data_IF_465028615380
#
_entry.id   IF_465028615380
#
_cell.length_a   1.000
_cell.length_b   1.000
_cell.length_c   1.000
_cell.angle_alpha   90.00
_cell.angle_beta   90.00
_cell.angle_gamma   90.00
#
_symmetry.space_group_name_H-M   'P 1'
#
loop_
_entity.id
_entity.type
_entity.pdbx_description
1 polymer ?
#
# COMPACT_ATOMS: atom_id res chain seq x y z
N UNK A 1 -4.94 -26.74 5.11
CA UNK A 1 -5.08 -26.26 3.90
C UNK A 1 -4.20 -25.00 3.79
N UNK A 2 -3.53 -25.37 2.54
CA UNK A 2 -1.89 -24.56 2.60
C UNK A 2 -2.17 -22.92 2.70
N UNK A 3 -2.06 -22.21 3.45
CA UNK A 3 -2.24 -20.51 3.90
C UNK A 3 -1.00 -19.84 2.13
N UNK A 4 -1.03 -20.66 1.80
CA UNK A 4 0.02 -20.02 0.51
C UNK A 4 -0.69 -19.95 -1.05
N UNK A 5 -1.99 -20.56 -0.97
CA UNK A 5 -2.68 -20.17 -1.95
C UNK A 5 -3.68 -19.04 -1.67
N UNK A 6 -3.63 -18.60 -0.66
CA UNK A 6 -5.08 -18.26 -0.06
C UNK A 6 -5.17 -16.42 -0.12
N UNK A 7 -3.20 -15.89 -0.17
CA UNK A 7 -3.08 -15.04 -0.22
C UNK A 7 -2.82 -14.06 -1.61
N UNK A 8 -2.03 -15.13 -2.54
CA UNK A 8 -2.00 -14.85 -3.77
C UNK A 8 -2.86 -15.90 -4.62
N UNK A 9 -3.71 -15.47 -4.87
CA UNK A 9 -4.89 -16.18 -6.29
C UNK A 9 -3.91 -16.29 -7.26
N UNK A 10 -2.24 -16.93 -7.68
CA UNK A 10 -1.85 -17.28 -8.52
C UNK A 10 -0.78 -18.42 -7.96
N UNK A 11 -0.35 -19.24 -8.18
CA UNK A 11 0.65 -20.41 -8.19
C UNK A 11 2.08 -19.82 -7.67
N UNK A 12 2.70 -19.22 -6.39
CA UNK A 12 3.93 -18.80 -6.32
C UNK A 12 4.72 -20.10 -6.60
N UNK A 13 5.34 -20.91 -7.93
CA UNK A 13 6.26 -21.67 -8.30
C UNK A 13 7.18 -20.71 -8.73
N UNK A 14 7.82 -19.88 -7.66
CA UNK A 14 8.61 -19.28 -8.22
C UNK A 14 9.90 -19.16 -7.36
N UNK A 15 9.73 -19.04 -5.61
CA UNK A 15 10.45 -18.99 -5.05
C UNK A 15 10.76 -20.09 -4.15
N UNK A 16 10.95 -21.03 -5.04
CA UNK A 16 12.02 -22.22 -4.48
C UNK A 16 13.44 -22.08 -5.08
N UNK A 17 14.44 -22.35 -3.86
CA UNK A 17 15.88 -22.15 -4.34
C UNK A 17 16.43 -21.68 -5.41
N UNK A 18 16.64 -20.55 -5.33
CA UNK A 18 17.64 -20.09 -6.27
C UNK A 18 18.34 -18.94 -5.08
N UNK A 19 18.83 -19.85 -4.77
CA UNK A 19 21.05 -19.31 -4.29
C UNK A 19 21.65 -18.66 -5.22
N UNK A 20 20.96 -18.38 -6.46
CA UNK A 20 21.96 -17.73 -7.58
C UNK A 20 21.19 -16.49 -7.55
N UNK A 21 22.25 -15.78 -7.35
CA UNK A 21 22.13 -13.88 -7.67
C UNK A 21 21.16 -14.08 -8.89
N UNK A 22 20.38 -13.11 -8.60
CA UNK A 22 18.89 -12.84 -9.78
C UNK A 22 19.71 -12.11 -10.96
N UNK A 23 19.20 -12.81 -12.14
CA UNK A 23 20.44 -12.62 -13.41
C UNK A 23 20.29 -11.79 -14.30
N UNK A 24 18.52 -11.02 -13.50
CA UNK A 24 18.24 -9.80 -14.49
C UNK A 24 17.88 -8.63 -13.48
N UNK A 25 17.88 -7.10 -14.30
CA UNK A 25 18.04 -6.19 -14.24
C UNK A 25 16.67 -5.61 -12.98
N UNK A 26 17.06 -4.88 -12.31
CA UNK A 26 16.22 -4.18 -11.29
C UNK A 26 15.13 -4.05 -11.58
N UNK A 27 14.94 -3.42 -12.52
CA UNK A 27 13.66 -3.30 -13.66
C UNK A 27 12.91 -4.11 -13.47
N UNK A 28 13.55 -5.36 -14.13
CA UNK A 28 12.80 -6.28 -14.53
C UNK A 28 11.89 -7.00 -12.95
N UNK A 29 12.99 -6.99 -11.78
CA UNK A 29 12.58 -7.43 -10.52
C UNK A 29 11.53 -6.58 -10.06
N UNK A 30 10.98 -5.38 -10.02
CA UNK A 30 9.88 -4.95 -9.76
C UNK A 30 8.49 -5.17 -10.35
N UNK A 31 7.56 -5.16 -9.55
CA UNK A 31 5.86 -5.77 -9.43
C UNK A 31 5.29 -5.17 -10.46
N UNK A 32 5.72 -3.97 -10.67
CA UNK A 32 4.99 -2.86 -11.13
C UNK A 32 5.42 -2.50 -12.68
N UNK A 33 4.84 -2.59 -14.04
CA UNK A 33 4.85 -2.50 -15.32
C UNK A 33 4.28 -1.63 -16.06
N UNK A 34 3.48 -0.94 -15.88
CA UNK A 34 3.10 0.56 -16.36
C UNK A 34 2.01 0.91 -15.37
N UNK A 35 1.69 2.04 -15.87
CA UNK A 35 0.26 2.92 -15.14
C UNK A 35 -0.10 3.94 -16.34
N UNK A 36 -1.72 3.64 -16.49
CA UNK A 36 -2.79 3.99 -17.03
C UNK A 36 -4.06 4.83 -16.76
N UNK A 37 -4.00 6.10 -16.75
CA UNK A 37 -5.01 6.49 -16.39
C UNK A 37 -5.12 6.51 -14.51
N UNK A 38 -4.27 7.08 -14.12
CA UNK A 38 -3.97 6.85 -12.67
C UNK A 38 -4.11 5.35 -11.99
N UNK A 39 -4.35 4.55 -12.86
CA UNK A 39 -4.22 2.70 -12.89
C UNK A 39 -2.83 2.34 -12.56
N UNK A 40 -2.31 1.78 -11.64
CA UNK A 40 -1.10 0.53 -11.80
C UNK A 40 -1.28 -0.74 -12.36
N UNK A 41 -0.60 -1.15 -13.32
CA UNK A 41 -0.24 -2.51 -14.26
C UNK A 41 0.64 -3.20 -13.55
N UNK A 42 0.47 -4.15 -13.00
CA UNK A 42 1.82 -5.28 -12.88
C UNK A 42 1.69 -6.49 -13.73
N UNK A 43 2.85 -6.51 -13.40
CA UNK A 43 3.67 -7.60 -14.54
C UNK A 43 2.42 -8.98 -14.46
N UNK A 44 2.35 -9.79 -13.19
CA UNK A 44 1.47 -10.62 -13.61
C UNK A 44 0.05 -10.18 -13.58
N UNK A 45 -0.64 -8.94 -14.65
CA UNK A 45 -1.12 -8.55 -14.87
C UNK A 45 -2.68 -8.00 -14.03
N UNK A 46 -1.84 -8.10 -12.82
CA UNK A 46 -3.32 -6.94 -11.93
C UNK A 46 -3.39 -5.83 -12.45
N UNK A 47 -4.90 -4.92 -12.14
CA UNK A 47 -4.85 -3.42 -12.44
C UNK A 47 -5.05 -3.53 -10.82
N UNK A 48 -4.52 -1.49 -10.60
CA UNK A 48 -4.83 -1.60 -9.12
C UNK A 48 -5.06 0.09 -8.90
N UNK A 49 -6.14 0.49 -8.89
CA UNK A 49 -6.18 1.78 -8.06
C UNK A 49 -6.39 1.84 -7.19
N UNK A 50 -5.22 2.88 -6.68
CA UNK A 50 -4.75 3.94 -5.44
C UNK A 50 -5.53 5.15 -5.38
N UNK A 51 -5.76 5.36 -4.41
CA UNK A 51 -6.42 6.40 -3.63
C UNK A 51 -6.00 6.95 -2.47
N UNK A 52 -5.49 8.27 -2.17
CA UNK A 52 -5.01 8.86 -1.02
C UNK A 52 -6.00 9.72 -0.58
N UNK A 53 -5.85 9.28 0.85
CA UNK A 53 -7.11 9.88 1.80
C UNK A 53 -6.62 11.09 2.99
N UNK A 54 -7.29 12.05 3.09
CA UNK A 54 -7.20 12.89 4.03
C UNK A 54 -8.00 12.74 5.12
N UNK A 55 -8.05 12.32 6.69
CA UNK A 55 -8.40 11.59 7.47
C UNK A 55 -9.04 13.11 8.28
N UNK A 56 -10.40 12.30 9.18
CA UNK A 56 -10.77 12.70 10.17
C UNK A 56 -10.66 13.17 11.26
N UNK A 57 -10.11 13.81 12.00
CA UNK A 57 -9.94 13.67 13.80
C UNK A 57 -11.38 12.93 14.47
N UNK A 58 -11.04 11.62 13.93
CA UNK A 58 -12.53 11.20 14.88
C UNK A 58 -13.09 11.24 16.43
N UNK A 59 -11.90 11.40 17.22
CA UNK A 59 -11.82 11.72 18.06
C UNK A 59 -12.22 13.05 18.98
N UNK A 60 -12.44 14.32 17.85
CA UNK A 60 -12.74 15.32 18.22
C UNK A 60 -14.50 15.46 17.40
N UNK A 61 -14.97 14.66 17.08
CA UNK A 61 -16.52 14.35 16.38
C UNK A 61 -17.42 14.10 17.69
N UNK A 62 -18.81 14.34 17.32
CA UNK A 62 -19.76 13.89 18.14
C UNK A 62 -20.16 12.47 18.04
N UNK A 63 -21.02 12.06 19.04
CA UNK A 63 -21.50 10.81 19.38
C UNK A 63 -22.24 10.56 18.41
N UNK A 64 -22.71 11.51 17.68
CA UNK A 64 -24.18 11.04 16.98
C UNK A 64 -22.99 11.06 15.10
N UNK A 65 -22.35 12.05 15.24
CA UNK A 65 -21.61 11.80 13.71
C UNK A 65 -20.58 10.74 13.65
N UNK A 66 -19.67 10.37 15.17
CA UNK A 66 -19.00 8.89 14.79
C UNK A 66 -20.27 7.43 14.43
N UNK A 67 -21.27 7.62 14.79
CA UNK A 67 -21.73 6.77 14.83
C UNK A 67 -22.11 6.72 12.67
N UNK A 68 -22.58 7.79 13.34
CA UNK A 68 -22.94 8.38 10.97
C UNK A 68 -22.03 7.89 9.86
N UNK A 69 -20.46 8.17 10.92
CA UNK A 69 -19.59 8.00 9.73
C UNK A 69 -19.23 6.48 9.90
N UNK A 70 -19.23 5.44 11.04
CA UNK A 70 -18.96 4.14 10.81
C UNK A 70 -20.77 3.58 10.08
N UNK A 71 -21.34 3.98 10.37
CA UNK A 71 -22.59 3.14 9.57
C UNK A 71 -22.70 3.59 7.90
N UNK A 72 -21.92 5.08 7.74
CA UNK A 72 -21.75 5.11 6.01
C UNK A 72 -20.08 4.36 5.72
N UNK A 73 -19.20 4.03 6.13
CA UNK A 73 -18.22 3.59 6.28
C UNK A 73 -18.56 1.76 5.72
N UNK A 74 -19.58 1.29 6.65
CA UNK A 74 -20.36 -0.05 7.02
C UNK A 74 -20.91 -0.35 5.30
N UNK A 75 -21.70 0.60 5.00
CA UNK A 75 -22.42 0.67 3.75
C UNK A 75 -21.42 1.01 2.81
N UNK A 76 -20.16 1.79 2.45
CA UNK A 76 -19.39 1.00 1.73
C UNK A 76 -18.90 0.18 1.35
N UNK A 77 -18.35 -0.50 2.53
CA UNK A 77 -18.02 -1.92 2.68
C UNK A 77 -18.57 -3.07 2.15
N UNK A 78 -20.14 -2.81 1.74
CA UNK A 78 -21.34 -3.72 1.21
C UNK A 78 -21.26 -3.64 0.00
N UNK A 79 -20.62 -2.63 -0.93
CA UNK A 79 -20.27 -2.45 -2.32
C UNK A 79 -18.83 -2.38 -2.71
N UNK A 80 -18.22 -2.10 -1.86
CA UNK A 80 -16.25 -2.31 -2.17
C UNK A 80 -16.26 -3.24 -2.72
N UNK A 81 -15.05 -3.47 -3.78
CA UNK A 81 -14.45 -4.41 -4.52
C UNK A 81 -13.62 -5.62 -3.20
N UNK A 82 -13.73 -7.03 -3.51
CA UNK A 82 -13.59 -7.62 -2.61
C UNK A 82 -12.20 -7.90 -2.20
N UNK A 83 -11.45 -6.80 -2.49
CA UNK A 83 -10.24 -6.86 -2.34
C UNK A 83 -9.86 -5.44 -2.00
N UNK A 84 -9.72 -5.11 -0.42
CA UNK A 84 -9.35 -3.86 -0.29
C UNK A 84 -8.00 -3.90 0.49
N UNK A 85 -7.73 -2.81 0.09
CA UNK A 85 -5.77 -2.78 1.36
C UNK A 85 -6.03 -0.75 1.21
N UNK A 86 -5.60 -1.00 2.68
CA UNK A 86 -5.61 0.24 3.43
C UNK A 86 -3.98 -0.06 3.68
N UNK A 87 -3.53 1.43 3.40
CA UNK A 87 -1.90 1.38 3.79
C UNK A 87 -1.70 2.73 4.41
N UNK A 88 -1.15 2.69 5.66
CA UNK A 88 -0.54 3.74 6.89
C UNK A 88 0.94 4.40 6.47
N UNK A 89 1.16 4.96 5.63
CA UNK A 89 2.35 5.46 5.26
C UNK A 89 3.10 6.31 6.04
N UNK A 90 4.21 6.09 7.06
CA UNK A 90 4.95 6.98 7.87
C UNK A 90 5.80 8.11 7.21
N UNK A 91 6.01 8.81 7.22
CA UNK A 91 7.01 9.71 6.91
C UNK A 91 7.79 11.28 7.12
N UNK A 92 8.91 11.17 7.43
CA UNK A 92 9.38 12.45 7.88
C UNK A 92 8.38 13.50 7.30
N UNK A 93 8.15 15.07 8.29
CA UNK A 93 7.00 16.14 7.68
C UNK A 93 7.72 16.71 6.55
N UNK A 94 7.23 17.30 5.27
CA UNK A 94 8.18 17.74 4.32
C UNK A 94 8.03 19.40 4.62
N UNK A 95 8.76 19.79 5.37
CA UNK A 95 9.42 20.96 5.76
C UNK A 95 9.40 21.60 4.66
N UNK A 96 9.97 21.61 3.41
CA UNK A 96 10.53 22.61 2.09
C UNK A 96 9.52 23.08 1.46
N UNK A 97 8.60 21.67 1.39
CA UNK A 97 7.44 21.88 0.81
C UNK A 97 6.05 23.02 1.09
N UNK A 98 6.20 22.76 2.92
CA UNK A 98 5.44 23.62 3.95
C UNK A 98 6.28 25.50 4.19
N UNK A 99 7.72 24.95 3.85
CA UNK A 99 8.17 26.41 3.81
C UNK A 99 7.55 27.27 3.09
N UNK A 100 7.50 26.61 1.51
CA UNK A 100 7.61 27.10 0.01
C UNK A 100 6.02 27.32 0.11
N UNK A 101 5.60 27.14 0.52
CA UNK A 101 3.98 27.56 1.23
C UNK A 101 3.69 28.79 1.87
N UNK A 102 4.75 29.03 3.27
CA UNK A 102 4.71 30.17 3.44
C UNK A 102 4.92 31.49 2.81
N UNK A 103 6.41 31.32 2.23
CA UNK A 103 6.41 31.66 1.47
C UNK A 103 5.76 32.51 0.18
N UNK A 104 4.55 31.86 -0.30
CA UNK A 104 3.92 32.02 -1.27
C UNK A 104 2.98 32.91 -0.62
N UNK A 105 2.26 32.38 0.25
CA UNK A 105 1.37 33.33 1.46
C UNK A 105 2.00 34.75 1.79
N UNK A 106 3.39 35.01 2.25
CA UNK A 106 4.06 36.27 2.53
C UNK A 106 4.59 37.16 1.34
N UNK A 107 4.56 36.61 0.48
CA UNK A 107 4.79 37.13 -1.05
C UNK A 107 3.48 37.71 -1.31
N UNK A 108 2.28 37.67 -0.99
CA UNK A 108 0.62 37.73 -1.38
C UNK A 108 0.21 38.84 -0.38
N UNK A 109 0.84 38.52 0.55
CA UNK A 109 0.46 39.12 2.18
C UNK A 109 0.77 40.84 2.15
N UNK A 110 -0.62 42.09 2.48
CA UNK A 110 -0.07 43.00 2.23
C UNK A 110 -0.14 43.42 3.09
N UNK A 111 -0.68 42.97 5.14
CA UNK A 111 -1.00 43.58 5.88
C UNK A 111 0.82 43.16 6.63
N UNK A 112 1.16 44.36 7.30
CA UNK A 112 2.76 44.25 8.12
C UNK A 112 2.50 43.44 9.21
N UNK A 113 1.72 43.30 9.78
CA UNK A 113 1.83 42.19 11.05
C UNK A 113 1.27 40.93 10.70
N UNK A 114 0.79 40.87 9.75
CA UNK A 114 0.49 39.83 8.93
C UNK A 114 1.46 38.61 8.47
N UNK A 115 2.92 40.13 7.59
CA UNK A 115 3.42 39.33 7.33
C UNK A 115 4.91 38.84 8.48
N UNK A 116 4.93 39.85 9.80
CA UNK A 116 5.96 39.05 10.65
C UNK A 116 5.17 37.86 11.19
N UNK A 117 3.99 37.75 11.72
CA UNK A 117 3.47 36.59 12.05
C UNK A 117 3.91 35.40 11.09
N UNK A 118 4.16 35.32 9.51
CA UNK A 118 4.23 34.40 8.82
C UNK A 118 6.22 34.07 8.67
N UNK A 119 6.73 35.26 8.91
CA UNK A 119 8.34 35.60 9.08
C UNK A 119 8.63 34.17 10.50
N UNK A 120 7.81 35.18 11.92
CA UNK A 120 8.17 34.42 12.83
C UNK A 120 7.67 32.75 13.00
N UNK A 121 6.98 32.65 11.88
CA UNK A 121 6.19 31.18 11.74
C UNK A 121 7.45 29.99 11.03
N UNK A 122 8.06 31.15 9.89
CA UNK A 122 8.89 30.42 9.03
C UNK A 122 10.32 29.68 9.95
N UNK A 123 10.71 30.98 11.18
CA UNK A 123 12.04 30.60 11.46
C UNK A 123 11.32 29.90 12.79
N UNK A 124 10.59 29.87 13.17
CA UNK A 124 9.86 28.60 14.44
C UNK A 124 9.14 27.40 13.92
N UNK A 125 8.83 27.03 12.69
CA UNK A 125 8.38 25.82 12.36
C UNK A 125 9.71 24.51 12.41
N UNK A 126 10.71 24.93 11.73
CA UNK A 126 11.80 24.50 11.29
C UNK A 126 12.31 23.84 12.98
N UNK A 127 12.55 25.00 13.77
CA UNK A 127 12.73 24.24 15.16
C UNK A 127 12.05 23.62 15.93
N UNK A 128 10.53 22.95 15.40
CA UNK A 128 9.55 22.34 15.73
C UNK A 128 9.94 21.19 15.32
N UNK A 129 10.56 20.70 14.40
CA UNK A 129 10.21 19.89 13.27
C UNK A 129 11.82 18.90 13.54
N UNK A 130 12.74 19.89 14.03
CA UNK A 130 13.80 19.36 14.24
C UNK A 130 13.91 18.18 15.56
N UNK A 131 12.90 17.95 15.62
CA UNK A 131 12.16 16.76 17.34
C UNK A 131 11.38 16.26 16.87
N UNK A 132 11.72 15.35 15.17
CA UNK A 132 10.55 14.14 14.49
C UNK A 132 9.32 14.54 14.71
N UNK A 133 9.06 15.26 13.89
CA UNK A 133 7.95 15.68 13.25
C UNK A 133 7.21 14.84 12.36
N UNK A 134 6.60 13.38 12.39
CA UNK A 134 6.39 12.78 11.92
C UNK A 134 4.55 13.27 10.98
N UNK A 135 4.63 12.68 9.59
CA UNK A 135 3.36 12.61 8.93
C UNK A 135 2.76 11.32 8.93
N UNK A 136 1.36 10.86 8.59
CA UNK A 136 0.93 9.94 8.25
C UNK A 136 0.10 10.40 7.17
N UNK A 137 0.10 9.44 5.74
CA UNK A 137 -0.43 9.23 4.54
C UNK A 137 -1.75 7.76 4.61
N UNK A 138 -2.50 8.44 3.94
CA UNK A 138 -3.67 6.74 4.20
C UNK A 138 -3.57 6.87 2.87
N UNK A 139 -3.86 5.91 2.43
CA UNK A 139 -4.26 5.17 1.44
C UNK A 139 -5.07 3.79 0.91
N UNK A 140 -6.18 4.21 0.52
CA UNK A 140 -7.23 3.05 -0.32
C UNK A 140 -6.90 2.77 -1.47
N UNK A 141 -6.45 1.22 -1.72
CA UNK A 141 -6.26 0.36 -2.81
C UNK A 141 -7.39 -1.05 -2.88
N UNK A 142 -7.20 -0.70 -4.38
CA UNK A 142 -8.15 -1.98 -4.54
C UNK A 142 -8.02 -2.65 -6.00
N UNK A 143 -7.93 -4.38 -6.14
CA UNK A 143 -7.50 -4.27 -7.58
C UNK A 143 -8.45 -4.64 -8.28
N UNK A 144 -8.72 -4.76 -9.79
CA UNK A 144 -9.72 -5.25 -11.03
C UNK A 144 -10.12 -6.68 -10.53
N UNK A 145 -11.13 -7.26 -10.45
CA UNK A 145 -11.92 -8.33 -10.56
C UNK A 145 -12.90 -8.57 -11.45
N UNK A 146 -12.69 -9.82 -12.44
CA UNK A 146 -13.30 -10.21 -13.51
C UNK A 146 -14.77 -10.15 -13.44
N UNK A 147 -14.97 -9.86 -11.85
CA UNK A 147 -17.01 -9.91 -11.33
C UNK A 147 -16.90 -8.19 -12.10
N UNK A 148 -16.42 -7.27 -12.06
CA UNK A 148 -16.42 -6.07 -12.28
C UNK A 148 -16.99 -5.43 -13.55
N UNK A 149 -16.06 -6.96 -14.48
CA UNK A 149 -17.09 -6.68 -16.19
C UNK A 149 -16.77 -5.62 -16.91
N UNK A 150 -15.20 -5.27 -16.67
CA UNK A 150 -14.95 -4.14 -17.84
C UNK A 150 -15.59 -4.77 -19.43
N UNK A 151 -16.03 -3.40 -20.35
CA UNK A 151 -16.48 -4.04 -21.32
C UNK A 151 -15.60 -4.95 -22.81
N UNK A 152 -14.42 -4.98 -22.36
CA UNK A 152 -13.26 -5.49 -23.31
C UNK A 152 -11.93 -5.67 -22.24
N UNK A 153 -10.96 -6.33 -22.08
CA UNK A 153 -9.61 -6.91 -21.68
C UNK A 153 -8.96 -5.42 -21.91
N UNK A 154 -9.03 -4.55 -22.42
CA UNK A 154 -8.35 -3.51 -22.67
C UNK A 154 -7.45 -2.79 -21.34
N UNK A 155 -6.30 -2.41 -21.36
CA UNK A 155 -6.32 -1.60 -20.11
C UNK A 155 -6.66 -0.40 -19.74
N UNK A 156 -7.18 0.69 -20.77
CA UNK A 156 -8.08 1.62 -20.73
C UNK A 156 -9.36 1.39 -20.50
N UNK A 157 -10.02 0.42 -20.63
CA UNK A 157 -11.47 0.10 -20.14
C UNK A 157 -11.47 -0.79 -18.92
N UNK A 158 -10.03 -1.84 -18.26
CA UNK A 158 -10.27 -1.52 -16.86
C UNK A 158 -9.92 -0.33 -16.09
N UNK A 159 -9.37 0.71 -16.78
CA UNK A 159 -8.95 1.48 -15.78
C UNK A 159 -10.38 2.56 -15.57
N UNK A 160 -10.91 2.71 -16.72
CA UNK A 160 -12.04 3.86 -16.93
C UNK A 160 -13.15 2.49 -15.40
N UNK A 161 -13.23 1.25 -15.54
CA UNK A 161 -14.04 0.87 -14.39
C UNK A 161 -14.06 0.97 -13.22
N UNK A 162 -12.33 1.11 -12.88
CA UNK A 162 -11.68 1.02 -11.70
C UNK A 162 -11.75 2.40 -10.72
N UNK A 163 -11.73 3.52 -12.07
CA UNK A 163 -12.06 4.66 -12.26
C UNK A 163 -13.54 5.27 -11.52
N UNK A 164 -14.49 4.57 -12.09
CA UNK A 164 -15.81 4.47 -11.50
C UNK A 164 -15.89 3.95 -10.04
N UNK A 165 -15.12 2.91 -9.77
CA UNK A 165 -15.26 1.99 -8.40
C UNK A 165 -14.96 3.17 -7.47
N UNK A 166 -13.60 4.43 -8.04
CA UNK A 166 -12.68 4.99 -6.97
C UNK A 166 -14.05 6.13 -7.06
N UNK A 167 -14.76 6.66 -7.87
CA UNK A 167 -15.57 7.88 -7.84
C UNK A 167 -16.85 7.40 -6.70
N UNK A 168 -17.30 5.92 -6.81
CA UNK A 168 -18.30 5.49 -6.02
C UNK A 168 -17.58 5.39 -4.28
N UNK A 169 -16.32 5.37 -4.23
CA UNK A 169 -15.67 5.01 -3.13
C UNK A 169 -14.95 6.29 -2.54
N UNK A 170 -15.43 7.69 -2.81
CA UNK A 170 -14.69 8.93 -2.69
C UNK A 170 -16.76 9.44 -2.12
N UNK A 171 -17.34 9.18 -2.87
CA UNK A 171 -18.56 9.48 -2.62
C UNK A 171 -19.63 8.83 -0.84
N UNK A 172 -18.68 7.97 -0.82
CA UNK A 172 -19.16 7.30 0.80
C UNK A 172 -18.26 7.63 1.71
N UNK A 173 -16.83 7.93 1.04
CA UNK A 173 -15.99 8.56 1.98
C UNK A 173 -16.39 9.76 2.79
N UNK A 174 -16.57 10.59 1.42
CA UNK A 174 -16.87 12.10 1.80
C UNK A 174 -18.11 12.09 2.79
N UNK A 175 -19.12 11.12 2.98
CA UNK A 175 -20.02 11.13 3.86
C UNK A 175 -19.73 10.71 5.29
N UNK A 176 -18.41 10.18 5.48
CA UNK A 176 -17.86 9.42 6.60
C UNK A 176 -16.91 11.05 7.21
N UNK A 177 -16.72 12.24 6.52
CA UNK A 177 -15.59 13.49 6.57
C UNK A 177 -14.22 12.87 6.09
N UNK A 178 -13.94 11.79 5.58
CA UNK A 178 -12.84 11.58 4.93
C UNK A 178 -12.67 12.16 3.25
N UNK A 179 -11.91 12.81 3.32
CA UNK A 179 -12.09 13.44 1.57
C UNK A 179 -11.11 12.76 1.33
N UNK A 180 -11.08 12.81 -0.06
CA UNK A 180 -9.96 11.77 -1.11
C UNK A 180 -9.40 12.90 -1.89
N UNK A 181 -8.08 12.90 -1.97
CA UNK A 181 -6.81 13.66 -2.48
C UNK A 181 -7.12 13.52 -4.00
N UNK A 182 -7.49 14.62 -5.00
CA UNK A 182 -7.83 14.33 -6.62
C UNK A 182 -6.46 15.39 -7.30
N UNK A 183 -5.38 14.27 -7.34
CA UNK A 183 -4.70 14.56 -7.87
C UNK A 183 -4.97 15.28 -9.43
N UNK A 184 -4.42 16.18 -9.83
CA UNK A 184 -4.22 17.23 -11.33
C UNK A 184 -3.52 16.28 -12.04
N UNK A 185 -2.80 15.65 -12.26
CA UNK A 185 -1.99 14.57 -13.16
C UNK A 185 -1.92 13.43 -12.41
N UNK A 186 -3.20 12.28 -12.44
CA UNK A 186 -3.01 10.75 -11.86
C UNK A 186 -2.30 10.09 -12.31
N UNK A 187 -1.17 9.97 -13.24
CA UNK A 187 -0.02 9.23 -13.71
C UNK A 187 1.09 9.64 -12.79
N UNK A 188 1.38 11.32 -12.98
CA UNK A 188 2.86 11.59 -12.62
C UNK A 188 2.52 11.22 -10.91
N UNK A 189 1.53 11.45 -10.32
CA UNK A 189 0.90 11.31 -8.51
C UNK A 189 1.39 9.85 -8.47
N UNK A 190 1.01 8.48 -9.29
CA UNK A 190 1.19 7.45 -8.98
C UNK A 190 2.95 7.16 -9.22
N UNK A 191 3.30 7.97 -10.15
CA UNK A 191 4.69 7.74 -10.64
C UNK A 191 5.52 8.26 -9.66
N UNK A 192 5.46 9.70 -8.79
CA UNK A 192 6.37 10.00 -7.61
C UNK A 192 6.24 9.54 -6.26
N UNK A 193 4.53 8.68 -5.93
CA UNK A 193 4.55 8.02 -4.91
C UNK A 193 5.20 6.85 -5.44
N UNK A 194 5.64 6.08 -6.15
CA UNK A 194 6.41 4.62 -6.13
C UNK A 194 7.90 5.48 -6.05
N UNK A 195 8.29 6.35 -7.28
CA UNK A 195 9.64 6.74 -6.71
C UNK A 195 9.86 6.75 -4.95
N UNK A 196 9.05 7.54 -4.43
CA UNK A 196 9.34 8.00 -3.30
C UNK A 196 9.06 6.95 -2.18
N UNK A 197 8.37 5.82 -2.29
CA UNK A 197 8.11 4.64 -2.18
C UNK A 197 9.27 3.55 -1.70
N UNK A 198 9.95 3.40 -3.10
CA UNK A 198 11.00 2.50 -3.44
C UNK A 198 12.27 3.17 -3.59
N UNK A 199 12.33 4.55 -3.94
CA UNK A 199 13.97 5.49 -3.75
C UNK A 199 13.68 6.33 -2.00
N UNK A 200 13.96 5.20 -1.44
CA UNK A 200 13.61 6.64 0.20
C UNK A 200 14.57 7.44 0.40
N UNK A 201 15.91 7.07 0.26
CA UNK A 201 16.87 7.78 0.57
C UNK A 201 17.79 8.71 -0.84
N UNK A 202 17.53 8.03 -2.17
CA UNK A 202 17.60 8.94 -3.43
C UNK A 202 16.36 10.19 -3.55
N UNK A 203 15.67 9.55 -3.12
CA UNK A 203 14.27 10.94 -3.37
C UNK A 203 13.91 11.88 -2.49
N UNK A 204 14.67 12.06 -1.31
CA UNK A 204 15.19 13.12 -0.73
C UNK A 204 16.15 13.98 -1.01
N UNK A 205 17.06 13.47 -2.10
CA UNK A 205 18.12 14.36 -2.66
C UNK A 205 17.76 14.83 -4.33
N UNK A 206 17.20 13.65 -4.76
CA UNK A 206 16.58 13.43 -6.29
C UNK A 206 15.24 13.74 -6.32
N UNK A 207 14.55 14.93 -6.71
CA UNK A 207 13.35 14.75 -7.19
C UNK A 207 12.79 14.27 -8.84
N UNK A 208 11.99 13.63 -8.49
CA UNK A 208 11.54 13.68 -9.82
C UNK A 208 10.82 15.39 -10.67
N UNK A 209 10.98 15.46 -12.12
CA UNK A 209 10.36 16.59 -12.62
C UNK A 209 8.64 16.47 -12.52
N UNK A 210 8.00 17.67 -12.42
CA UNK A 210 6.89 17.99 -12.31
C UNK A 210 6.56 17.91 -14.08
N UNK A 211 5.73 16.80 -14.20
CA UNK A 211 5.30 16.67 -15.25
C UNK A 211 6.23 15.52 -16.18
N UNK A 212 6.88 14.64 -15.59
CA UNK A 212 7.86 13.93 -16.35
C UNK A 212 7.27 12.97 -17.55
N UNK A 213 5.74 12.40 -17.42
CA UNK A 213 5.19 11.90 -18.24
C UNK A 213 5.03 12.86 -19.67
N UNK A 214 5.25 14.29 -19.29
CA UNK A 214 4.67 14.76 -20.90
C UNK A 214 6.27 15.26 -20.82
N UNK A 215 7.41 15.26 -20.79
CA UNK A 215 8.48 16.01 -20.42
C UNK A 215 9.76 14.30 -21.51
N UNK A 216 9.43 13.33 -21.28
CA UNK A 216 9.98 12.33 -21.45
C UNK A 216 9.05 11.09 -22.31
N UNK A 217 9.33 11.02 -23.64
CA UNK A 217 8.77 9.60 -24.84
C UNK A 217 8.44 8.44 -23.50
N UNK A 218 7.53 8.90 -22.63
CA UNK A 218 7.20 7.56 -22.02
C UNK A 218 6.79 6.23 -23.12
N UNK A 219 7.06 5.24 -22.89
CA UNK A 219 6.66 4.23 -23.83
C UNK A 219 5.06 3.46 -22.98
N UNK A 220 4.18 3.18 -23.22
CA UNK A 220 3.26 2.48 -22.20
C UNK A 220 2.84 1.50 -23.31
N UNK A 221 1.93 0.27 -22.53
CA UNK A 221 1.21 -0.84 -23.07
C UNK A 221 2.54 -1.79 -23.23
N UNK A 222 3.74 -1.87 -22.85
CA UNK A 222 4.66 -2.72 -23.01
C UNK A 222 4.32 -3.72 -21.84
N UNK A 223 2.89 -4.94 -21.98
CA UNK A 223 3.07 -6.03 -21.25
C UNK A 223 3.44 -6.93 -21.19
N UNK A 224 4.57 -7.49 -22.58
CA UNK A 224 5.43 -8.52 -22.88
C UNK A 224 6.81 -8.39 -22.71
N UNK A 225 7.72 -9.66 -22.35
CA UNK A 225 9.10 -9.66 -22.38
C UNK A 225 9.29 -9.35 -23.64
N UNK A 226 8.55 -10.05 -24.53
CA UNK A 226 9.22 -9.81 -25.92
C UNK A 226 9.27 -8.69 -26.50
N UNK A 227 7.97 -7.53 -26.15
CA UNK A 227 8.18 -6.36 -26.71
C UNK A 227 9.19 -5.61 -25.53
N UNK A 228 9.38 -5.89 -24.62
CA UNK A 228 10.54 -5.13 -23.87
C UNK A 228 11.90 -5.91 -24.50
N UNK A 229 12.17 -6.59 -24.79
CA UNK A 229 13.63 -7.08 -25.52
C UNK A 229 13.43 -6.27 -27.07
N UNK A 230 12.75 -6.21 -27.40
CA UNK A 230 12.33 -5.60 -28.71
C UNK A 230 13.00 -4.07 -28.59
N UNK A 231 12.17 -3.44 -27.54
CA UNK A 231 12.70 -1.82 -27.37
C UNK A 231 13.99 -1.76 -27.05
N UNK A 232 14.57 -2.76 -26.19
CA UNK A 232 16.13 -2.82 -25.53
C UNK A 232 16.96 -3.08 -26.47
N UNK A 233 16.48 -3.74 -27.80
CA UNK A 233 17.25 -4.06 -29.04
C UNK A 233 17.22 -2.44 -30.09
N UNK A 234 16.05 -2.36 -29.77
CA UNK A 234 16.01 -0.87 -31.05
C UNK A 234 16.59 0.32 -30.45
N UNK A 235 16.99 0.17 -28.81
CA UNK A 235 17.65 1.33 -28.01
C UNK A 235 18.85 1.38 -28.34
N UNK A 236 19.39 -0.20 -28.11
CA UNK A 236 20.91 -0.57 -28.62
C UNK A 236 21.29 -0.12 -29.55
N UNK A 237 20.48 -0.11 -31.21
CA UNK A 237 21.08 0.29 -32.04
C UNK A 237 21.04 1.35 -32.28
N UNK A 238 19.51 2.19 -31.76
CA UNK A 238 20.27 3.82 -32.16
C UNK A 238 20.99 4.51 -31.28
N UNK A 239 21.62 3.60 -30.18
CA UNK A 239 22.85 4.26 -29.68
C UNK A 239 24.22 3.31 -30.07
N UNK A 240 23.95 2.47 -30.84
CA UNK A 240 25.61 1.89 -31.39
C UNK A 240 25.80 2.04 -32.79
N UNK A 241 25.34 3.18 -33.49
CA UNK A 241 26.22 4.29 -34.25
C UNK A 241 27.66 4.35 -34.43
N UNK A 242 28.49 4.33 -32.89
CA UNK A 242 29.38 4.67 -32.60
C UNK A 242 30.01 3.07 -32.04
N UNK A 243 31.00 2.17 -32.53
CA UNK A 243 31.96 0.86 -32.38
C UNK A 243 31.08 -0.06 -32.58
N UNK A 244 31.39 -1.25 -33.66
CA UNK A 244 31.01 -2.70 -33.22
C UNK A 244 32.73 -2.99 -32.48
N UNK A 245 32.12 -3.15 -31.08
CA UNK A 245 33.06 -4.76 -30.45
C UNK A 245 32.16 -5.82 -30.07
N UNK A 246 32.39 -7.08 -31.10
CA UNK A 246 32.58 -8.41 -30.53
C UNK A 246 32.00 -9.17 -28.73
N UNK A 247 31.33 -9.58 -28.84
CA UNK A 247 31.31 -9.81 -27.36
C UNK A 247 30.23 -9.07 -26.36
N UNK A 248 29.63 -9.51 -26.20
CA UNK A 248 28.34 -9.46 -25.07
C UNK A 248 26.93 -8.81 -25.63
N UNK A 249 25.92 -9.39 -25.61
CA UNK A 249 24.63 -9.66 -25.12
C UNK A 249 24.46 -8.09 -24.23
N UNK A 250 24.69 -7.00 -24.09
CA UNK A 250 24.58 -6.05 -22.63
C UNK A 250 23.17 -5.47 -23.20
N UNK A 251 22.37 -5.89 -22.61
CA UNK A 251 21.09 -5.35 -22.10
C UNK A 251 20.68 -3.81 -22.32
N UNK A 252 20.23 -3.15 -22.77
CA UNK A 252 20.26 -1.39 -22.78
C UNK A 252 19.98 -1.17 -21.60
N UNK A 253 21.11 -0.33 -20.85
CA UNK A 253 20.99 0.27 -19.84
C UNK A 253 19.88 1.32 -19.87
N UNK A 254 18.61 1.86 -18.41
CA UNK A 254 18.07 2.69 -18.52
C UNK A 254 18.61 4.42 -19.21
N UNK A 255 20.05 5.00 -19.40
CA UNK A 255 20.43 5.77 -19.88
C UNK A 255 20.06 5.75 -21.13
N UNK A 256 20.30 4.55 -21.99
CA UNK A 256 20.49 4.77 -23.38
C UNK A 256 19.12 4.45 -23.99
N UNK A 257 17.78 3.97 -22.59
CA UNK A 257 16.64 3.91 -23.48
C UNK A 257 15.91 5.48 -23.40
N UNK A 258 16.66 6.28 -22.31
CA UNK A 258 16.20 7.54 -21.72
C UNK A 258 16.70 8.61 -22.70
N UNK A 259 18.31 8.11 -23.81
CA UNK A 259 18.88 8.83 -24.92
C UNK A 259 17.84 8.52 -26.07
N UNK A 260 17.36 6.97 -25.98
CA UNK A 260 16.52 7.13 -27.45
C UNK A 260 14.67 7.33 -27.58
N UNK A 261 14.67 8.11 -26.27
CA UNK A 261 13.23 8.70 -26.30
C UNK A 261 12.08 7.83 -25.98
N UNK A 262 12.54 6.51 -25.57
CA UNK A 262 11.63 4.97 -24.90
C UNK A 262 12.09 4.76 -23.32
N UNK A 263 11.49 5.14 -22.75
CA UNK A 263 11.38 5.68 -21.21
C UNK A 263 10.25 5.04 -20.52
N UNK A 264 10.71 3.59 -20.50
CA UNK A 264 9.50 2.83 -19.37
C UNK A 264 8.95 3.10 -17.79
N UNK A 265 8.19 3.17 -17.46
CA UNK A 265 8.04 3.12 -15.70
C UNK A 265 8.66 2.50 -15.01
N UNK A 266 9.09 1.00 -14.83
CA UNK A 266 10.03 0.98 -14.41
C UNK A 266 11.55 1.67 -14.17
N UNK A 267 11.82 2.27 -15.54
CA UNK A 267 13.55 2.99 -15.46
C UNK A 267 13.49 4.41 -14.83
N UNK A 268 12.18 5.09 -14.67
CA UNK A 268 12.01 5.87 -13.26
C UNK A 268 11.90 5.18 -12.40
N UNK A 269 11.05 4.56 -11.18
CA UNK A 269 11.01 4.13 -10.08
C UNK A 269 12.45 2.87 -9.81
N UNK A 270 12.67 2.46 -10.46
CA UNK A 270 13.83 1.53 -10.03
C UNK A 270 15.06 1.78 -9.03
N UNK A 271 15.44 1.72 -8.22
CA UNK A 271 16.42 1.98 -6.85
C UNK A 271 17.41 1.79 -7.70
N UNK A 272 18.93 2.91 -7.25
CA UNK A 272 20.08 1.72 -7.59
C UNK A 272 20.56 0.65 -7.31
N UNK A 273 20.03 0.36 -6.09
CA UNK A 273 20.53 -1.05 -5.51
C UNK A 273 19.61 -2.27 -4.73
N UNK A 274 19.72 -3.03 -4.94
CA UNK A 274 18.59 -4.18 -3.77
C UNK A 274 20.22 -5.11 -3.34
N UNK A 275 19.62 -5.62 -2.10
CA UNK A 275 20.89 -6.20 -1.64
C UNK A 275 19.55 -7.50 -0.45
N UNK A 276 19.60 -8.46 -1.16
CA UNK A 276 18.82 -9.63 -0.36
C UNK A 276 19.62 -10.20 -0.24
N UNK A 277 20.75 -10.51 0.16
CA UNK A 277 21.76 -11.22 1.01
C UNK A 277 21.29 -11.66 2.60
N UNK A 278 20.78 -10.87 2.99
CA UNK A 278 20.56 -10.51 4.67
C UNK A 278 19.40 -11.48 4.83
N UNK A 279 19.15 -11.82 5.57
CA UNK A 279 18.31 -13.38 6.02
C UNK A 279 17.10 -12.71 6.76
N UNK A 280 17.15 -11.36 7.25
CA UNK A 280 16.32 -10.77 8.15
C UNK A 280 15.95 -9.27 7.66
N UNK A 281 16.36 -8.68 6.85
CA UNK A 281 16.27 -7.79 6.21
C UNK A 281 16.52 -7.67 4.82
N UNK A 282 15.80 -6.60 3.89
CA UNK A 282 16.08 -6.33 2.22
C UNK A 282 17.24 -4.99 2.29
N UNK A 283 18.23 -4.64 1.70
CA UNK A 283 18.76 -3.21 1.89
C UNK A 283 18.11 -3.05 0.08
N UNK A 284 17.53 -1.52 0.68
CA UNK A 284 16.78 -1.03 -1.04
C UNK A 284 17.18 0.41 -0.78
N UNK A 285 18.04 0.83 -1.75
CA UNK A 285 18.32 2.56 -2.06
C UNK A 285 19.37 2.71 -0.55
N UNK A 286 19.85 1.53 -0.02
CA UNK A 286 21.00 1.92 1.23
C UNK A 286 19.82 1.81 2.51
N UNK A 287 18.75 1.86 2.60
CA UNK A 287 17.72 1.71 3.75
C UNK A 287 17.65 0.16 3.92
N UNK A 288 17.33 -0.03 4.96
CA UNK A 288 17.37 -1.49 5.45
C UNK A 288 15.80 -1.64 5.70
N UNK A 289 15.02 -2.68 4.98
CA UNK A 289 13.62 -2.66 5.12
C UNK A 289 13.39 -4.27 6.16
N UNK A 290 12.46 -4.24 6.98
CA UNK A 290 12.25 -5.57 7.36
C UNK A 290 10.37 -5.62 7.39
N UNK A 291 10.05 -6.86 7.54
CA UNK A 291 8.43 -7.28 7.53
C UNK A 291 8.27 -7.92 8.19
N UNK A 292 7.06 -7.57 9.30
CA UNK A 292 6.41 -8.15 10.21
C UNK A 292 4.62 -8.73 9.41
N UNK A 293 4.39 -9.36 10.00
CA UNK A 293 3.02 -10.08 9.32
C UNK A 293 1.99 -10.66 10.80
N UNK A 294 1.04 -10.09 11.49
CA UNK A 294 0.22 -11.04 11.90
C UNK A 294 -0.17 -11.95 11.46
N UNK A 295 0.21 -13.03 12.26
CA UNK A 295 -0.58 -14.04 12.19
C UNK A 295 -1.89 -14.40 12.26
N UNK A 296 -2.95 -15.97 11.79
CA UNK A 296 -4.19 -15.82 12.12
C UNK A 296 -4.68 -15.80 13.42
N UNK A 297 -3.90 -16.48 14.64
CA UNK A 297 -3.74 -15.95 15.97
C UNK A 297 -3.82 -14.90 17.09
N UNK A 298 -3.36 -14.11 15.82
CA UNK A 298 -2.24 -12.88 16.74
C UNK A 298 -3.86 -11.81 16.86
N UNK A 299 -4.50 -12.09 16.29
CA UNK A 299 -5.99 -10.83 16.82
C UNK A 299 -6.67 -10.98 17.98
N UNK A 300 -7.34 -10.69 18.51
CA UNK A 300 -7.78 -10.82 20.12
C UNK A 300 -9.61 -10.85 19.22
N UNK A 301 -10.56 -11.78 20.04
CA UNK A 301 -11.60 -11.69 19.63
C UNK A 301 -12.55 -10.73 19.73
N UNK A 302 -12.07 -9.72 20.69
CA UNK A 302 -13.05 -8.77 20.13
C UNK A 302 -11.69 -7.57 20.53
N UNK A 303 -12.21 -6.29 19.51
CA UNK A 303 -10.77 -4.94 19.95
C UNK A 303 -11.51 -3.99 20.12
N UNK A 304 -10.86 -3.29 21.19
CA UNK A 304 -11.13 -2.09 20.90
C UNK A 304 -11.20 -1.09 20.50
N UNK A 305 -11.93 0.64 20.80
CA UNK A 305 -11.88 1.53 19.59
C UNK A 305 -9.76 2.08 19.99
N UNK A 306 -9.81 2.25 18.78
CA UNK A 306 -8.09 2.86 18.76
C UNK A 306 -7.48 1.49 18.83
N UNK A 307 -7.22 0.41 18.44
CA UNK A 307 -6.95 -1.10 18.94
C UNK A 307 -5.29 -0.90 17.89
N UNK A 308 -5.36 -0.26 16.98
CA UNK A 308 -4.55 0.33 15.80
C UNK A 308 -3.57 1.54 16.15
N UNK A 309 -4.21 2.46 16.90
CA UNK A 309 -3.61 3.41 17.49
C UNK A 309 -1.78 3.36 17.80
N UNK A 310 -1.47 2.73 18.61
CA UNK A 310 0.32 2.18 19.08
C UNK A 310 0.44 2.06 17.79
N UNK A 311 0.27 0.89 16.73
CA UNK A 311 1.16 0.68 16.03
C UNK A 311 0.98 1.59 14.90
N UNK A 312 0.32 2.49 14.89
CA UNK A 312 0.32 3.52 13.47
C UNK A 312 1.18 4.83 14.52
N UNK A 313 1.15 4.89 15.12
CA UNK A 313 2.04 5.89 16.41
C UNK A 313 3.18 5.48 17.13
N UNK A 314 3.62 4.26 16.34
CA UNK A 314 4.85 3.66 16.90
C UNK A 314 6.26 4.44 16.48
N UNK A 315 6.39 5.28 15.15
CA UNK A 315 7.20 6.05 15.20
C UNK A 315 7.80 6.15 13.54
N UNK A 316 8.81 6.40 13.58
CA UNK A 316 9.76 6.80 12.02
C UNK A 316 9.90 5.38 11.74
N UNK A 317 9.49 4.79 10.64
CA UNK A 317 9.88 4.34 9.86
C UNK A 317 8.94 2.92 9.59
N UNK A 318 7.63 3.29 10.56
CA UNK A 318 7.01 2.11 10.26
C UNK A 318 5.84 2.37 9.81
N UNK A 319 5.57 1.74 8.71
CA UNK A 319 4.65 1.81 7.41
C UNK A 319 3.47 0.70 7.71
N UNK A 320 2.30 0.58 7.75
CA UNK A 320 1.08 -0.65 8.18
C UNK A 320 0.52 -0.71 6.56
N UNK A 321 0.00 -1.98 6.36
CA UNK A 321 -1.07 -2.59 5.70
C UNK A 321 -2.04 -3.42 5.97
N UNK A 322 -2.93 -2.92 5.74
CA UNK A 322 -4.34 -3.69 6.45
C UNK A 322 -5.01 -4.45 4.71
N UNK A 323 -4.65 -5.48 4.75
CA UNK A 323 -5.68 -6.40 3.37
C UNK A 323 -6.69 -7.03 3.82
N UNK A 324 -8.00 -6.18 2.95
CA UNK A 324 -9.44 -7.09 3.68
C UNK A 324 -9.67 -7.68 2.20
N UNK A 325 -10.28 -8.53 2.66
CA UNK A 325 -10.82 -9.70 1.67
C UNK A 325 -11.63 -10.45 2.13
N UNK A 326 -12.92 -9.92 1.73
CA UNK A 326 -14.29 -10.25 1.43
C UNK A 326 -14.62 -11.60 1.21
N UNK A 327 -15.30 -12.63 1.61
CA UNK A 327 -15.36 -13.73 2.04
C UNK A 327 -17.14 -14.12 1.07
N UNK A 328 -17.08 -14.68 0.21
CA UNK A 328 -18.11 -15.10 0.11
C UNK A 328 -19.60 -15.71 1.02
N UNK A 329 -20.59 -15.27 1.31
CA UNK A 329 -21.38 -15.02 2.06
C UNK A 329 -21.79 -16.58 2.76
N UNK A 330 -22.32 -17.27 1.80
CA UNK A 330 -22.98 -18.59 1.68
C UNK A 330 -21.69 -19.70 1.88
N UNK A 331 -20.97 -19.62 1.86
CA UNK A 331 -19.28 -20.53 2.14
C UNK A 331 -18.98 -19.96 3.61
N UNK A 332 -19.34 -18.70 3.70
CA UNK A 332 -18.78 -18.29 4.82
C UNK A 332 -19.82 -19.02 6.11
N UNK A 333 -21.20 -18.45 6.43
CA UNK A 333 -21.94 -19.08 6.97
C UNK A 333 -22.34 -19.86 7.08
N UNK A 334 -22.17 -21.30 6.01
CA UNK A 334 -21.76 -22.84 6.31
C UNK A 334 -20.59 -23.23 7.06
N UNK A 335 -19.63 -22.68 6.94
CA UNK A 335 -18.63 -22.82 7.56
C UNK A 335 -18.49 -22.53 8.79
N UNK A 336 -19.22 -21.40 9.04
CA UNK A 336 -19.08 -20.95 10.25
C UNK A 336 -19.98 -21.84 11.37
N UNK A 337 -21.70 -22.64 10.85
CA UNK A 337 -22.04 -22.99 11.20
C UNK A 337 -21.67 -24.25 11.12
N UNK A 338 -20.83 -24.89 10.65
CA UNK A 338 -20.00 -26.16 10.96
C UNK A 338 -18.73 -26.39 12.08
N UNK A 339 -18.30 -25.55 11.98
CA UNK A 339 -17.38 -24.58 12.78
C UNK A 339 -18.40 -25.04 14.60
N UNK A 340 -19.21 -23.98 14.64
CA UNK A 340 -20.08 -23.81 15.67
C UNK A 340 -20.61 -25.37 16.04
N UNK A 341 -21.25 -25.87 15.05
CA UNK A 341 -22.15 -26.95 15.25
C UNK A 341 -21.02 -28.38 16.25
N UNK A 342 -19.77 -28.43 15.52
CA UNK A 342 -18.43 -29.16 15.84
C UNK A 342 -18.21 -28.63 17.27
N UNK A 343 -17.62 -27.40 17.83
CA UNK A 343 -18.06 -27.12 19.16
C UNK A 343 -18.63 -27.03 19.98
N UNK A 344 -19.73 -27.29 19.79
CA UNK A 344 -20.93 -27.74 20.39
C UNK A 344 -20.91 -29.18 20.41
N UNK A 345 -20.70 -30.24 19.62
CA UNK A 345 -20.69 -31.05 20.19
C UNK A 345 -18.93 -31.47 21.06
N UNK A 346 -17.91 -30.96 20.49
CA UNK A 346 -16.82 -31.16 22.01
C UNK A 346 -16.87 -30.47 23.14
N UNK A 347 -17.82 -29.14 23.31
CA UNK A 347 -18.16 -29.00 24.79
C UNK A 347 -19.14 -29.93 25.31
N UNK A 348 -19.76 -31.14 24.64
CA UNK A 348 -20.10 -31.81 24.89
C UNK A 348 -19.72 -33.19 25.92
N UNK A 349 -18.36 -33.42 24.91
CA UNK A 349 -17.84 -34.33 25.35
C UNK A 349 -16.48 -34.07 26.01
N UNK A 350 -15.81 -33.00 26.41
CA UNK A 350 -15.12 -32.70 27.31
C UNK A 350 -15.54 -32.22 28.85
N UNK A 351 -14.87 -34.11 29.32
CA UNK A 351 -14.64 -33.84 30.56
C UNK A 351 -13.69 -32.90 30.96
N UNK A 352 -13.66 -32.52 32.11
CA UNK A 352 -13.07 -32.48 33.22
C UNK A 352 -12.01 -30.61 33.29
N UNK A 353 -11.49 -30.02 31.96
CA UNK A 353 -10.91 -28.82 32.05
C UNK A 353 -12.12 -27.48 31.81
N UNK A 354 -11.98 -27.07 32.91
CA UNK A 354 -12.70 -25.40 32.88
C UNK A 354 -12.42 -24.57 32.03
N UNK A 355 -10.78 -24.80 31.64
CA UNK A 355 -10.74 -23.51 30.62
C UNK A 355 -10.83 -24.11 28.99
N UNK A 356 -10.85 -25.23 28.52
CA UNK A 356 -11.08 -25.75 27.48
C UNK A 356 -12.87 -25.73 27.25
N UNK A 357 -13.30 -25.56 28.02
CA UNK A 357 -14.86 -25.67 28.18
C UNK A 357 -15.19 -24.14 28.39
N UNK A 358 -14.04 -23.08 28.64
CA UNK A 358 -14.70 -21.60 28.48
C UNK A 358 -14.11 -21.12 27.16
N UNK A 359 -13.33 -21.73 26.34
CA UNK A 359 -12.56 -21.48 25.23
C UNK A 359 -13.87 -21.61 24.01
N UNK A 360 -14.18 -23.22 24.13
CA UNK A 360 -15.12 -23.39 23.20
C UNK A 360 -16.41 -22.46 23.58
N UNK A 361 -16.77 -22.43 24.53
CA UNK A 361 -18.13 -21.39 24.81
C UNK A 361 -18.29 -19.88 24.27
N UNK A 362 -16.86 -19.26 24.24
CA UNK A 362 -16.61 -18.46 23.70
C UNK A 362 -16.76 -18.13 21.54
N UNK A 363 -15.66 -19.11 20.93
CA UNK A 363 -15.97 -19.71 20.11
C UNK A 363 -17.26 -19.90 19.27
N UNK A 364 -17.61 -20.89 20.36
CA UNK A 364 -19.67 -21.01 19.98
C UNK A 364 -20.40 -19.10 19.88
N UNK A 365 -20.47 -18.49 21.37
CA UNK A 365 -20.75 -17.34 21.06
C UNK A 365 -20.26 -16.80 20.08
N UNK A 366 -19.04 -16.43 19.56
CA UNK A 366 -18.11 -15.50 18.38
C UNK A 366 -19.18 -16.29 17.57
N UNK A 367 -19.19 -17.36 17.20
CA UNK A 367 -19.45 -18.08 16.18
C UNK A 367 -21.63 -17.60 15.48
N UNK A 368 -22.03 -17.77 16.72
CA UNK A 368 -23.52 -17.41 16.57
C UNK A 368 -23.62 -15.62 16.20
N UNK A 369 -23.25 -15.15 16.97
CA UNK A 369 -22.68 -13.64 16.41
C UNK A 369 -22.08 -13.42 15.73
N UNK A 370 -21.58 -13.69 14.23
CA UNK A 370 -21.19 -13.75 13.33
C UNK A 370 -22.43 -14.19 11.96
N UNK A 371 -22.47 -15.15 12.55
CA UNK A 371 -23.62 -16.23 11.51
C UNK A 371 -25.59 -14.94 11.94
N UNK A 372 -25.31 -14.75 13.19
CA UNK A 372 -26.43 -13.26 13.28
C UNK A 372 -26.27 -12.43 12.47
N UNK A 373 -25.43 -11.42 12.91
CA UNK A 373 -24.96 -10.55 11.62
C UNK A 373 -25.14 -10.35 10.09
N UNK A 374 -24.79 -11.80 9.57
CA UNK A 374 -24.42 -11.95 8.76
C UNK A 374 -26.18 -12.37 7.62
N UNK A 375 -26.97 -13.36 8.51
CA UNK A 375 -27.99 -13.64 8.12
C UNK A 375 -29.61 -12.50 8.27
N UNK A 376 -29.41 -11.88 9.75
CA UNK A 376 -29.94 -11.17 9.58
C UNK A 376 -30.10 -9.09 9.58
N UNK A 377 -28.49 -8.64 9.84
CA UNK A 377 -28.29 -7.43 9.60
C UNK A 377 -27.39 -6.85 7.98
N UNK A 378 -27.16 -8.33 7.34
CA UNK A 378 -26.85 -8.21 6.30
C UNK A 378 -25.46 -7.70 5.80
N UNK A 379 -24.36 -7.70 7.34
CA UNK A 379 -23.16 -7.85 7.20
C UNK A 379 -22.68 -8.74 6.04
N UNK A 380 -21.32 -8.37 6.22
CA UNK A 380 -20.33 -8.70 5.36
C UNK A 380 -18.83 -9.30 5.80
N UNK A 381 -18.67 -10.97 5.58
CA UNK A 381 -17.16 -11.09 6.66
C UNK A 381 -15.75 -10.89 5.22
N UNK A 382 -15.50 -10.59 6.30
CA UNK A 382 -13.74 -10.25 5.91
C UNK A 382 -12.10 -10.75 6.60
N UNK A 383 -11.74 -11.27 5.80
CA UNK A 383 -10.45 -11.84 6.30
C UNK A 383 -9.27 -10.80 6.35
N UNK A 384 -8.96 -10.06 7.58
CA UNK A 384 -7.66 -9.18 7.62
C UNK A 384 -6.46 -9.88 7.96
N UNK A 385 -5.64 -9.23 7.10
CA UNK A 385 -4.21 -9.56 7.08
C UNK A 385 -3.24 -8.19 7.37
N UNK A 386 -2.81 -8.32 8.25
CA UNK A 386 -1.94 -6.92 8.92
C UNK A 386 -0.36 -6.88 8.28
N UNK A 387 -0.08 -6.07 7.41
CA UNK A 387 1.72 -6.43 7.29
C UNK A 387 2.04 -4.65 8.25
N UNK A 388 3.53 -5.06 7.98
CA UNK A 388 4.27 -3.85 8.96
C UNK A 388 5.80 -4.34 8.39
N UNK A 389 5.94 -2.85 7.95
CA UNK A 389 6.89 -2.39 6.94
C UNK A 389 7.79 -1.75 8.07
N UNK A 390 8.81 -1.88 8.46
CA UNK A 390 9.90 -1.48 9.76
C UNK A 390 11.37 -0.78 9.13
N UNK A 391 11.28 0.10 8.86
CA UNK A 391 12.89 0.84 7.91
C UNK A 391 14.03 1.55 8.87
N UNK A 392 15.28 1.47 8.73
CA UNK A 392 16.11 2.05 9.53
C UNK A 392 16.99 2.32 8.49
N UNK A 393 18.15 3.45 8.49
CA UNK A 393 19.21 3.50 8.04
C UNK A 393 20.30 2.45 8.55
N UNK A 394 20.18 1.91 9.27
CA UNK A 394 21.08 0.66 9.29
C UNK A 394 20.49 -0.56 10.53
N UNK A 395 21.36 -1.52 10.35
CA UNK A 395 20.66 -2.68 10.99
C UNK A 395 20.60 -2.59 12.41
N UNK A 396 21.44 -1.93 13.25
CA UNK A 396 21.29 -1.77 14.99
C UNK A 396 19.86 -1.39 15.62
N UNK A 397 19.38 0.05 14.14
CA UNK A 397 18.09 0.28 15.14
C UNK A 397 17.71 -0.31 14.00
N UNK A 398 17.09 -1.40 13.12
CA UNK A 398 16.60 -1.40 12.45
C UNK A 398 15.95 -2.59 13.42
N UNK A 399 16.62 -3.41 14.42
CA UNK A 399 16.36 -4.59 15.12
C UNK A 399 15.91 -3.64 16.43
N UNK A 400 16.14 -2.59 17.25
CA UNK A 400 15.66 -1.62 18.08
C UNK A 400 14.39 -1.50 17.74
N UNK A 401 14.16 -1.16 16.43
CA UNK A 401 12.48 -0.81 15.80
C UNK A 401 11.86 -2.24 16.05
N UNK A 402 12.36 -3.15 15.26
CA UNK A 402 11.47 -4.14 14.84
C UNK A 402 11.24 -5.03 16.72
N UNK A 403 11.94 -4.91 17.18
CA UNK A 403 11.56 -5.95 18.89
C UNK A 403 10.56 -4.76 19.66
N UNK A 404 10.59 -3.60 19.50
CA UNK A 404 9.33 -2.61 20.18
C UNK A 404 8.23 -2.58 19.02
N UNK A 405 8.11 -2.84 18.06
CA UNK A 405 7.11 -3.57 17.14
C UNK A 405 6.37 -4.82 17.59
N UNK A 406 6.92 -5.61 17.34
CA UNK A 406 6.83 -6.92 18.10
C UNK A 406 6.01 -7.15 19.71
N UNK A 407 6.92 -6.32 20.53
CA UNK A 407 6.07 -5.80 22.05
C UNK A 407 5.06 -4.91 21.68
N UNK A 408 4.57 -3.84 21.08
CA UNK A 408 3.21 -3.46 20.91
C UNK A 408 2.63 -4.16 20.15
N UNK A 409 2.72 -5.44 18.82
CA UNK A 409 2.17 -6.08 18.21
C UNK A 409 1.04 -7.41 19.78
N UNK A 410 2.15 -7.47 20.40
CA UNK A 410 1.50 -8.56 21.78
C UNK A 410 0.94 -7.73 22.63
N UNK A 411 0.91 -6.54 22.79
CA UNK A 411 0.05 -5.67 24.01
C UNK A 411 -1.38 -4.92 23.33
N UNK A 412 -1.31 -5.00 22.14
CA UNK A 412 -2.62 -4.59 21.62
C UNK A 412 -3.44 -5.30 21.62
#
# INVERSE_FOLDING_TARGET
MNLKNAIFGGSVTGISDRSGAYDGSIQAWLPIKDIVQGVVVTRDKRFVKILELLPVNFYTMSSMDKSAAIEDFAAYLKIAPANLQINVLTQPFDLDGYLKLLRGYLERETNEQCRLMLEESMDYVPQLVEREALTHRFFLSFSYDPSMKAPDHTPEAIAAVLNEKAEVARRYLDRCGVAVLEPEYADNFILELFYKLINKHTSQHLRLPDGVFDMLGMVHGVYDEEALKALDTAAAESAGKKKRKWFSRKEASPLSRLEAGATTIPDLIAPPDIDTHHPDYLLIDGVCHAYLYISGYGYSTVVGKGWLTPLIEAGEGVSLSFYLVKQPREKTVNAIGQTTMINRSRMRDVGDTRQDFEELGDAIGAGLYLKEGMNREGQDFYYMHTLIEVIADDPDTLEQRVTAEETLCVAS
#
